data_IF_300557984794
#
_entry.id   IF_300557984794
#
_cell.length_a   1.000
_cell.length_b   1.000
_cell.length_c   1.000
_cell.angle_alpha   90.00
_cell.angle_beta   90.00
_cell.angle_gamma   90.00
#
_symmetry.space_group_name_H-M   'P 1'
#
loop_
_entity.id
_entity.type
_entity.pdbx_description
1 polymer ?
#
# COMPACT_ATOMS: atom_id res chain seq x y z
N UNK A 1 -13.51 -5.05 10.33
CA UNK A 1 -12.89 -4.16 9.44
C UNK A 1 -11.63 -3.68 9.74
N UNK A 2 -10.75 -3.63 9.13
CA UNK A 2 -9.07 -2.58 9.75
C UNK A 2 -9.32 -1.32 8.93
N UNK A 3 -10.66 -0.41 8.98
CA UNK A 3 -11.09 0.54 7.81
C UNK A 3 -10.07 1.85 8.67
N UNK A 4 -10.42 2.43 10.11
CA UNK A 4 -9.60 3.16 10.62
C UNK A 4 -7.36 3.32 10.59
N UNK A 5 -7.35 2.03 10.66
CA UNK A 5 -5.59 2.16 10.68
C UNK A 5 -5.61 2.16 8.91
N UNK A 6 -6.23 1.84 7.61
CA UNK A 6 -6.12 2.03 6.80
C UNK A 6 -6.29 3.58 6.30
N UNK A 7 -7.24 4.47 6.70
CA UNK A 7 -7.27 5.74 6.91
C UNK A 7 -6.50 6.55 7.56
N UNK A 8 -6.02 5.99 8.55
CA UNK A 8 -4.27 6.62 9.10
C UNK A 8 -2.97 6.19 8.21
N UNK A 9 -3.05 5.48 7.58
CA UNK A 9 -1.96 5.00 6.25
C UNK A 9 -2.10 5.51 5.22
N UNK A 10 -3.60 6.22 4.91
CA UNK A 10 -3.58 7.15 3.89
C UNK A 10 -3.17 8.99 4.27
N UNK A 11 -3.66 8.74 5.60
CA UNK A 11 -2.92 10.54 5.98
C UNK A 11 -1.60 10.75 6.22
N UNK A 12 -1.11 9.66 6.55
CA UNK A 12 0.42 9.81 6.90
C UNK A 12 1.29 9.67 5.46
N UNK A 13 0.77 9.08 4.51
CA UNK A 13 1.02 8.95 3.09
C UNK A 13 1.00 10.12 2.16
N UNK A 14 0.16 11.09 2.49
CA UNK A 14 -0.22 12.44 1.79
C UNK A 14 0.48 13.07 2.91
N UNK A 15 0.61 13.27 3.85
CA UNK A 15 1.71 13.94 4.81
C UNK A 15 3.03 13.65 4.07
N UNK A 16 3.76 12.85 3.87
CA UNK A 16 4.97 12.35 3.06
C UNK A 16 5.05 12.23 1.77
N UNK A 17 4.07 12.95 1.18
CA UNK A 17 4.35 13.51 -0.34
C UNK A 17 4.12 12.48 -1.18
N UNK A 18 2.80 10.86 -0.71
CA UNK A 18 2.92 10.01 -1.44
C UNK A 18 1.10 10.29 -1.58
N UNK A 19 0.66 10.65 -2.41
CA UNK A 19 -0.96 10.90 -2.98
C UNK A 19 -1.43 9.28 -3.44
N UNK A 20 -2.58 9.41 -2.40
CA UNK A 20 -3.07 7.46 -2.87
C UNK A 20 -4.92 8.11 -3.40
N UNK A 21 -5.06 7.48 -5.05
CA UNK A 21 -6.22 7.41 -5.22
C UNK A 21 -7.37 6.63 -5.07
N UNK A 22 -6.89 5.60 -4.85
CA UNK A 22 -7.58 4.46 -4.14
C UNK A 22 -7.57 3.89 -3.18
N UNK A 23 -8.37 3.05 -2.60
CA UNK A 23 -8.36 1.96 -1.49
C UNK A 23 -9.40 1.29 -1.20
N UNK A 24 -9.20 0.02 -0.80
CA UNK A 24 -10.06 -1.26 -0.54
C UNK A 24 -9.62 -2.19 -0.08
N UNK A 25 -10.45 -3.07 1.16
CA UNK A 25 -10.62 -4.37 1.28
C UNK A 25 -10.27 -5.01 0.09
N UNK A 26 -9.30 -6.37 -0.24
CA UNK A 26 -9.04 -7.15 -1.63
C UNK A 26 -9.54 -8.31 -1.11
N UNK A 27 -9.52 -9.73 -1.82
CA UNK A 27 -10.09 -11.00 -1.75
C UNK A 27 -9.78 -11.75 -0.52
N UNK A 28 -8.57 -11.92 0.33
CA UNK A 28 -8.57 -12.74 1.01
C UNK A 28 -8.97 -11.61 2.25
N UNK A 29 -9.02 -12.45 3.42
CA UNK A 29 -9.09 -12.43 4.43
C UNK A 29 -8.05 -11.26 5.29
N UNK A 30 -8.20 -9.80 5.69
CA UNK A 30 -7.40 -8.86 6.25
C UNK A 30 -6.16 -8.29 4.94
N UNK A 31 -6.81 -8.83 3.49
CA UNK A 31 -5.69 -8.03 2.37
C UNK A 31 -6.43 -7.14 2.34
N UNK A 32 -5.21 -5.65 2.07
CA UNK A 32 -5.58 -4.17 1.40
C UNK A 32 -5.09 -3.99 -0.11
N UNK A 33 -5.79 -3.41 -0.41
CA UNK A 33 -4.71 -2.50 -1.76
C UNK A 33 -5.05 -0.83 -1.14
N UNK A 34 -3.74 -0.04 -1.34
CA UNK A 34 -3.87 1.45 -1.50
C UNK A 34 -3.01 1.60 -2.66
N UNK A 35 -3.91 2.52 -4.16
CA UNK A 35 -3.59 2.40 -5.07
C UNK A 35 -2.44 3.94 -5.12
N UNK A 36 -1.27 3.88 -5.41
CA UNK A 36 -0.61 5.59 -5.34
C UNK A 36 -1.29 6.37 -6.75
N UNK A 37 -0.76 7.47 -7.13
CA UNK A 37 -0.90 8.49 -7.81
C UNK A 37 -0.03 8.09 -8.69
N UNK A 38 -0.07 8.23 -10.34
CA UNK A 38 1.24 7.96 -11.20
C UNK A 38 2.21 8.93 -10.92
N UNK A 39 3.69 8.88 -11.49
CA UNK A 39 4.56 9.71 -11.46
C UNK A 39 5.80 8.95 -12.45
N UNK A 40 6.86 10.07 -12.27
CA UNK A 40 8.37 9.88 -13.20
C UNK A 40 8.51 8.36 -12.32
N UNK A 41 8.90 7.35 -13.30
CA UNK A 41 9.78 6.12 -12.83
C UNK A 41 10.46 6.40 -11.00
N UNK A 42 11.39 7.14 -11.49
CA UNK A 42 12.33 7.62 -10.71
C UNK A 42 11.52 7.97 -9.19
N UNK A 43 10.24 8.83 -9.37
CA UNK A 43 9.98 9.17 -8.00
C UNK A 43 8.78 8.01 -7.32
N UNK A 44 7.95 7.65 -8.32
CA UNK A 44 7.07 6.06 -7.94
C UNK A 44 8.52 5.05 -7.46
N UNK A 45 9.91 4.98 -7.92
CA UNK A 45 9.98 3.94 -7.00
C UNK A 45 10.33 4.32 -5.35
N UNK A 46 10.88 5.64 -5.32
CA UNK A 46 10.95 6.43 -3.96
C UNK A 46 9.67 6.65 -3.53
N UNK A 47 8.60 6.78 -3.81
CA UNK A 47 7.23 6.56 -2.68
C UNK A 47 6.99 5.35 -2.48
N UNK A 48 7.34 4.13 -3.25
CA UNK A 48 7.00 3.06 -2.71
C UNK A 48 8.31 2.04 -1.92
N UNK A 49 9.13 2.96 -1.70
CA UNK A 49 9.75 2.61 -0.17
C UNK A 49 9.04 3.40 0.56
N UNK A 50 8.96 4.54 1.17
CA UNK A 50 7.63 5.12 1.32
C UNK A 50 6.20 4.32 2.44
N UNK A 51 6.05 4.12 1.06
CA UNK A 51 4.71 3.21 1.24
C UNK A 51 4.79 2.07 1.77
N UNK A 52 5.80 1.20 1.51
CA UNK A 52 6.11 0.29 2.62
C UNK A 52 6.65 0.61 4.01
N UNK A 53 7.10 1.47 4.49
CA UNK A 53 7.23 2.01 5.26
C UNK A 53 6.95 2.56 6.51
N UNK A 54 5.60 3.47 5.60
CA UNK A 54 4.16 4.08 6.48
C UNK A 54 3.26 2.96 6.50
N UNK A 55 3.14 1.99 5.75
CA UNK A 55 2.58 0.91 6.12
C UNK A 55 2.85 -0.14 7.44
N UNK A 56 3.99 -0.37 7.18
CA UNK A 56 5.21 -1.36 8.43
C UNK A 56 4.31 -0.23 10.22
N UNK A 57 4.97 1.07 9.99
CA UNK A 57 5.09 1.93 11.09
C UNK A 57 3.30 2.55 11.41
N UNK A 58 2.51 1.86 10.74
CA UNK A 58 1.17 2.49 11.36
C UNK A 58 0.51 1.37 12.02
N UNK A 59 0.69 0.16 10.86
CA UNK A 59 0.26 -1.61 11.79
C UNK A 59 1.00 -1.47 12.75
N UNK A 60 2.49 -1.00 13.04
CA UNK A 60 2.63 -1.17 14.71
C UNK A 60 2.32 -0.37 15.35
N UNK A 61 1.82 0.75 15.26
CA UNK A 61 1.59 1.95 16.32
C UNK A 61 -0.66 1.07 16.51
N UNK A 62 -1.08 0.61 15.72
CA UNK A 62 -2.23 -0.14 16.25
C UNK A 62 -1.95 -1.58 16.72
N UNK A 63 -0.92 -1.89 17.08
CA UNK A 63 -0.35 -3.14 17.50
C UNK A 63 -0.42 -4.29 16.55
N UNK A 64 -0.53 -4.02 15.32
CA UNK A 64 -0.65 -5.21 14.41
C UNK A 64 0.84 -5.04 13.40
N UNK A 65 0.94 -6.14 12.52
CA UNK A 65 2.11 -6.32 11.43
C UNK A 65 1.06 -6.45 10.34
N UNK A 66 2.03 -6.25 9.05
CA UNK A 66 1.68 -5.86 7.93
C UNK A 66 2.99 -6.53 6.97
N UNK A 67 2.63 -6.92 5.94
CA UNK A 67 3.12 -8.42 5.08
C UNK A 67 3.35 -7.43 3.79
N UNK A 68 4.21 -7.56 3.08
CA UNK A 68 3.78 -7.84 1.36
C UNK A 68 4.71 -9.55 0.79
N UNK A 69 4.71 -10.27 1.56
CA UNK A 69 5.45 -11.41 0.86
C UNK A 69 4.09 -11.76 -0.05
N UNK A 70 4.41 -11.96 -1.02
CA UNK A 70 3.45 -12.69 -2.27
C UNK A 70 2.46 -14.04 -1.74
N UNK A 71 2.97 -14.66 -1.17
CA UNK A 71 1.82 -15.96 -0.65
C UNK A 71 2.02 -15.39 0.82
N UNK A 72 0.95 -15.00 1.83
CA UNK A 72 1.43 -15.31 2.92
C UNK A 72 0.73 -16.27 3.94
N UNK A 73 -0.58 -16.66 2.85
CA UNK A 73 -1.60 -17.78 3.30
C UNK A 73 -1.81 -19.03 2.34
N UNK A 74 -1.00 -20.05 2.80
CA UNK A 74 -1.61 -21.12 2.18
C UNK A 74 -2.87 -21.51 1.58
N UNK A 75 -3.30 -21.44 0.13
CA UNK A 75 -4.55 -21.76 -0.33
C UNK A 75 -5.67 -20.69 -0.25
N UNK A 76 -5.14 -19.31 -0.21
CA UNK A 76 -5.84 -17.88 -0.51
C UNK A 76 -4.97 -17.05 -1.04
N UNK A 77 -5.80 -15.81 -1.18
CA UNK A 77 -5.62 -15.43 -2.38
C UNK A 77 -3.68 -14.73 -2.00
N UNK A 78 -3.26 -14.32 -2.80
CA UNK A 78 -1.71 -13.49 -2.97
C UNK A 78 -1.54 -12.55 -3.24
N UNK A 79 -0.70 -11.73 -2.78
CA UNK A 79 -0.28 -9.83 -3.03
C UNK A 79 0.57 -9.93 -4.06
N UNK A 80 -0.19 -9.28 -4.92
CA UNK A 80 0.47 -8.47 -6.19
C UNK A 80 0.60 -7.18 -6.01
N UNK A 81 1.93 -6.76 -7.07
CA UNK A 81 2.14 -5.12 -6.87
C UNK A 81 2.12 -4.74 -8.38
N UNK A 82 1.22 -4.36 -8.77
CA UNK A 82 1.14 -4.61 -10.20
C UNK A 82 1.34 -3.00 -10.64
N UNK A 83 1.90 -3.02 -11.64
CA UNK A 83 2.90 -1.48 -11.96
C UNK A 83 2.24 -1.30 -13.82
N UNK A 84 1.56 -0.21 -13.34
CA UNK A 84 1.02 0.54 -14.48
C UNK A 84 1.97 1.60 -15.25
N UNK A 85 2.33 1.17 -16.44
CA UNK A 85 3.16 1.84 -16.85
C UNK A 85 2.97 2.78 -18.51
N UNK A 86 3.55 4.08 -18.63
CA UNK A 86 3.04 4.85 -20.00
C UNK A 86 4.33 5.25 -20.13
N UNK A 87 4.07 5.76 -21.90
CA UNK A 87 5.45 6.54 -22.26
C UNK A 87 4.62 8.06 -22.56
N UNK A 88 5.74 9.04 -21.97
CA UNK A 88 5.38 10.41 -22.90
C UNK A 88 6.68 11.29 -23.41
N UNK A 89 6.16 12.29 -24.01
CA UNK A 89 6.86 13.14 -25.22
C UNK A 89 7.03 13.95 -23.92
#
# INVERSE_FOLDING_TARGET
>A
SAQDMRSEMLTVLAEMGVRVEKHHHEVAAAQHELGIKFDTLVRNADKMLIYKYVVHQVANAYGKTATFMPKPVFGDNGSGMHVHQSIWK
#
